data_IF_896431577236
#
_entry.id   IF_896431577236
#
_cell.length_a   1.000
_cell.length_b   1.000
_cell.length_c   1.000
_cell.angle_alpha   90.00
_cell.angle_beta   90.00
_cell.angle_gamma   90.00
#
_symmetry.space_group_name_H-M   'P 1'
#
loop_
_entity.id
_entity.type
_entity.pdbx_description
1 polymer ?
#
# COMPACT_ATOMS: atom_id res chain seq x y z
N UNK A 1 9.12 -3.38 0.60
CA UNK A 1 9.07 -3.65 -0.91
C UNK A 1 10.22 -2.39 -1.28
N UNK A 2 10.84 -1.87 -1.81
CA UNK A 2 11.29 -0.87 -2.27
C UNK A 2 11.65 -1.15 -4.64
N UNK A 3 11.33 -0.30 -4.91
CA UNK A 3 10.87 -0.02 -6.38
C UNK A 3 12.25 0.59 -7.02
N UNK A 4 12.40 0.24 -8.20
CA UNK A 4 13.46 1.40 -8.50
C UNK A 4 13.17 2.56 -8.70
N UNK A 5 11.45 2.73 -9.23
CA UNK A 5 11.15 4.27 -9.53
C UNK A 5 9.64 3.92 -8.41
N UNK A 6 8.44 4.84 -9.07
CA UNK A 6 7.14 4.37 -7.94
C UNK A 6 6.78 3.54 -8.92
N UNK A 7 7.22 2.13 -8.73
CA UNK A 7 6.59 1.22 -9.39
C UNK A 7 5.30 0.43 -8.86
N UNK A 8 4.97 0.99 -7.61
CA UNK A 8 3.94 0.35 -6.44
C UNK A 8 2.78 1.13 -6.91
N UNK A 9 1.37 0.78 -6.28
CA UNK A 9 0.03 0.98 -6.19
C UNK A 9 -0.01 0.41 -4.97
N UNK A 10 -0.34 1.01 -4.20
CA UNK A 10 -1.08 0.39 -2.74
C UNK A 10 -2.41 0.78 -2.63
N UNK A 11 -3.34 -0.11 -2.14
CA UNK A 11 -4.86 0.15 -1.52
C UNK A 11 -4.98 -0.31 -0.15
N UNK A 12 -4.95 0.80 1.02
CA UNK A 12 -5.53 -0.05 2.36
C UNK A 12 -6.77 0.48 2.33
N UNK A 13 -7.04 -1.33 3.21
CA UNK A 13 -8.50 -1.30 3.87
C UNK A 13 -8.19 -1.65 5.07
N UNK A 14 -10.03 -1.42 5.59
CA UNK A 14 -10.21 -1.71 6.99
C UNK A 14 -11.08 -2.52 6.66
N UNK A 15 -10.85 -3.42 7.61
CA UNK A 15 -11.76 -4.84 7.05
C UNK A 15 -11.99 -5.14 5.11
N UNK A 16 -13.65 -5.40 4.99
CA UNK A 16 -13.90 -4.87 3.62
C UNK A 16 -13.72 -3.86 3.14
N UNK A 17 -13.92 -2.22 3.73
CA UNK A 17 -13.72 -0.93 3.35
C UNK A 17 -12.60 -0.43 2.95
N UNK A 18 -12.78 -0.03 1.46
CA UNK A 18 -11.25 1.08 1.26
C UNK A 18 -10.89 1.83 1.55
N UNK A 19 -9.88 2.40 2.38
CA UNK A 19 -9.78 3.64 3.16
C UNK A 19 -8.66 4.49 2.67
N UNK A 20 -7.78 4.15 1.68
CA UNK A 20 -6.98 4.66 0.62
C UNK A 20 -5.97 4.67 -0.31
N UNK A 21 -6.27 4.73 -1.79
CA UNK A 21 -5.82 4.52 -2.04
C UNK A 21 -4.15 5.36 -3.20
N UNK A 22 -3.60 5.05 -3.29
CA UNK A 22 -1.38 5.63 -3.42
C UNK A 22 -1.06 5.09 -4.96
N UNK A 23 -1.86 6.00 -5.81
CA UNK A 23 -1.36 5.33 -7.12
C UNK A 23 0.34 5.17 -7.34
N UNK A 24 1.38 5.98 -6.66
CA UNK A 24 2.55 6.56 -6.83
C UNK A 24 3.81 6.02 -5.68
N UNK A 25 3.65 4.52 -5.11
CA UNK A 25 4.85 3.92 -3.96
C UNK A 25 6.00 3.41 -4.51
N UNK A 26 7.12 4.26 -4.07
CA UNK A 26 8.48 3.88 -3.89
C UNK A 26 8.69 2.73 -3.38
N UNK A 27 8.71 3.01 -1.96
CA UNK A 27 8.71 2.13 -0.93
C UNK A 27 7.52 1.93 0.12
N UNK A 28 7.25 0.97 -0.08
CA UNK A 28 6.17 0.70 0.48
C UNK A 28 5.82 0.33 2.28
N UNK A 29 7.21 0.26 2.93
CA UNK A 29 7.39 0.18 4.00
C UNK A 29 7.21 1.94 4.81
N UNK A 30 7.91 3.02 3.78
CA UNK A 30 7.64 4.34 4.34
C UNK A 30 6.32 4.43 3.74
N UNK A 31 5.86 3.76 3.00
CA UNK A 31 4.46 4.43 2.93
C UNK A 31 3.19 4.31 3.80
N UNK A 32 3.76 2.83 4.15
CA UNK A 32 2.75 2.20 5.60
C UNK A 32 3.03 2.98 6.72
N UNK A 33 4.61 3.66 7.31
CA UNK A 33 4.65 4.28 8.34
C UNK A 33 3.81 5.98 8.10
N UNK A 34 4.13 6.63 6.84
CA UNK A 34 3.37 7.75 6.96
C UNK A 34 1.66 7.43 6.61
N UNK A 35 0.93 6.49 6.53
CA UNK A 35 -0.15 6.23 6.89
C UNK A 35 -0.38 5.61 8.42
N UNK A 36 0.69 5.45 9.45
CA UNK A 36 0.03 5.36 10.48
C UNK A 36 0.46 6.48 11.47
N UNK A 37 1.13 7.34 10.71
CA UNK A 37 1.44 8.71 11.24
C UNK A 37 0.72 9.65 11.17
N UNK A 38 -0.23 9.47 10.27
CA UNK A 38 -1.69 9.96 9.86
C UNK A 38 -2.92 9.52 10.61
N UNK A 39 -2.39 8.43 11.38
CA UNK A 39 -3.82 7.90 12.02
C UNK A 39 -5.00 7.31 11.42
N UNK A 40 -4.41 6.81 10.39
CA UNK A 40 -5.51 5.81 9.41
C UNK A 40 -5.71 5.15 9.63
N UNK A 41 -6.75 4.27 10.09
CA UNK A 41 -7.00 2.55 10.61
C UNK A 41 -7.18 1.99 9.35
N UNK A 42 -6.20 0.71 9.55
CA UNK A 42 -6.47 0.12 8.24
C UNK A 42 -6.07 -1.42 9.00
N UNK A 43 -6.47 -2.58 8.07
CA UNK A 43 -6.09 -3.77 8.41
C UNK A 43 -5.29 -4.66 7.65
N UNK A 44 -5.21 -4.63 6.39
CA UNK A 44 -4.55 -4.78 5.32
C UNK A 44 -4.13 -4.00 4.33
N UNK A 45 -3.08 -4.02 3.38
CA UNK A 45 -3.00 -3.36 2.01
C UNK A 45 -2.44 -4.44 1.14
N UNK A 46 -3.27 -4.36 -0.12
CA UNK A 46 -2.62 -4.55 -1.09
C UNK A 46 -1.72 -3.76 -1.78
N UNK A 47 -0.87 -4.55 -2.36
CA UNK A 47 0.32 -3.46 -3.63
C UNK A 47 0.00 -4.56 -4.34
N UNK A 48 0.05 -3.70 -5.55
CA UNK A 48 0.43 -4.20 -7.03
C UNK A 48 1.57 -3.38 -8.06
N UNK A 49 1.79 -4.24 -8.55
CA UNK A 49 2.73 -3.14 -9.51
C UNK A 49 2.09 -2.71 -10.82
N UNK A 50 2.78 -1.22 -11.02
CA UNK A 50 1.79 -0.19 -11.46
C UNK A 50 1.72 -0.10 -12.99
N UNK A 51 2.46 -1.00 -13.26
CA UNK A 51 3.25 -0.93 -14.71
C UNK A 51 2.35 -2.72 -15.15
N UNK A 52 2.62 -3.40 -14.87
CA UNK A 52 1.82 -4.51 -15.08
C UNK A 52 0.50 -4.58 -14.56
N UNK A 53 -0.33 -4.31 -13.52
CA UNK A 53 -1.31 -4.05 -12.79
C UNK A 53 -1.35 -5.42 -12.12
N UNK A 54 -0.32 -5.99 -11.75
CA UNK A 54 -0.17 -7.73 -11.46
C UNK A 54 0.01 -6.96 -9.77
N UNK A 55 -0.63 -8.26 -8.98
CA UNK A 55 -0.92 -8.34 -7.33
C UNK A 55 0.51 -8.74 -7.05
N UNK A 56 1.09 -7.60 -6.52
CA UNK A 56 2.28 -8.10 -6.00
C UNK A 56 2.36 -8.84 -4.80
N UNK A 57 1.37 -8.49 -3.69
CA UNK A 57 1.06 -8.88 -2.19
C UNK A 57 0.14 -8.53 -1.51
N UNK A 58 -0.15 -8.77 -0.56
CA UNK A 58 -0.91 -8.66 0.73
C UNK A 58 -0.20 -8.11 2.31
N UNK A 59 -0.28 -7.00 2.97
CA UNK A 59 0.93 -6.91 4.24
C UNK A 59 -1.02 -6.71 5.17
N UNK A 60 -0.79 -7.25 5.85
CA UNK A 60 -1.13 -7.23 7.13
C UNK A 60 -1.32 -6.59 8.12
N UNK A 61 -1.43 -5.38 9.34
CA UNK A 61 -1.60 -5.04 10.26
C UNK A 61 -0.99 -6.02 11.28
N UNK A 62 -0.06 -6.34 11.47
CA UNK A 62 -0.02 -7.23 13.06
C UNK A 62 -0.35 -6.06 13.92
#
# INVERSE_FOLDING_TARGET
MKGKKNDFSMTFYDGEIKRLFMEYVHDTEKMIIWVNSKKIEWTHAMVYDRRTREKIGRIIKK
#
